data_IF_311945072115
#
_entry.id   IF_311945072115
#
_cell.length_a   1.000
_cell.length_b   1.000
_cell.length_c   1.000
_cell.angle_alpha   90.00
_cell.angle_beta   90.00
_cell.angle_gamma   90.00
#
_symmetry.space_group_name_H-M   'P 1'
#
loop_
_entity.id
_entity.type
_entity.pdbx_description
1 polymer ?
#
# COMPACT_ATOMS: atom_id res chain seq x y z
N UNK A 1 7.78 8.30 13.37
CA UNK A 1 8.33 7.57 12.15
C UNK A 1 8.37 8.65 11.63
N UNK A 2 9.67 9.17 11.13
CA UNK A 2 9.98 9.91 9.78
C UNK A 2 10.96 9.25 8.88
N UNK A 3 9.94 9.52 8.03
CA UNK A 3 11.28 8.54 6.34
C UNK A 3 12.35 9.47 6.25
N UNK A 4 13.47 8.43 6.00
CA UNK A 4 14.55 9.19 5.27
C UNK A 4 14.24 9.82 4.53
N UNK A 5 15.25 10.91 3.64
CA UNK A 5 15.18 11.43 2.33
C UNK A 5 14.98 10.29 1.47
N UNK A 6 16.11 9.29 1.23
CA UNK A 6 16.19 7.64 -0.05
C UNK A 6 14.47 7.03 0.44
N UNK A 7 14.08 6.88 1.45
CA UNK A 7 12.79 6.54 1.49
C UNK A 7 11.69 7.60 1.27
N UNK A 8 11.74 8.53 1.19
CA UNK A 8 10.75 9.84 0.58
C UNK A 8 11.16 9.18 -1.43
N UNK A 9 11.96 9.44 -1.20
CA UNK A 9 12.03 9.21 -3.35
C UNK A 9 11.48 7.75 -3.54
N UNK A 10 11.87 6.95 -2.62
CA UNK A 10 11.05 5.23 -2.79
C UNK A 10 9.73 5.98 -3.29
N UNK A 11 8.88 5.92 -1.90
CA UNK A 11 7.78 6.32 -2.09
C UNK A 11 7.21 6.67 -3.19
N UNK A 12 7.83 8.10 -3.46
CA UNK A 12 7.53 9.44 -4.56
C UNK A 12 7.53 8.31 -6.01
N UNK A 13 8.65 7.40 -6.10
CA UNK A 13 8.73 6.58 -7.03
C UNK A 13 7.56 5.73 -7.33
N UNK A 14 7.24 5.41 -6.10
CA UNK A 14 5.93 4.35 -6.24
C UNK A 14 4.78 4.86 -6.53
N UNK A 15 4.41 6.15 -6.23
CA UNK A 15 3.27 6.83 -6.29
C UNK A 15 3.11 7.42 -7.73
N UNK A 16 4.36 7.75 -8.64
CA UNK A 16 4.16 8.27 -10.06
C UNK A 16 4.44 6.89 -10.67
N UNK A 17 4.65 5.93 -10.27
CA UNK A 17 4.48 4.83 -11.37
C UNK A 17 3.01 4.45 -11.40
N UNK A 18 2.31 4.64 -10.05
CA UNK A 18 0.61 4.43 -10.31
C UNK A 18 -0.08 5.26 -10.43
N UNK A 19 0.21 6.33 -10.55
CA UNK A 19 -0.87 7.77 -11.19
C UNK A 19 -0.34 7.33 -12.47
N UNK A 20 0.80 7.61 -13.43
CA UNK A 20 0.79 7.32 -14.67
C UNK A 20 0.16 5.82 -15.19
N UNK A 21 0.37 4.75 -14.60
CA UNK A 21 -0.39 3.23 -15.21
C UNK A 21 -2.26 3.69 -15.15
N UNK A 22 -2.61 4.68 -13.93
CA UNK A 22 -3.96 5.03 -14.20
C UNK A 22 -4.23 5.99 -15.03
N UNK A 23 -3.31 6.74 -15.21
CA UNK A 23 -3.43 7.77 -16.20
C UNK A 23 -3.52 7.12 -17.56
N UNK A 24 -2.91 6.24 -17.79
CA UNK A 24 -2.89 5.73 -19.20
C UNK A 24 -4.17 4.44 -19.29
N UNK A 25 -4.49 3.96 -18.54
CA UNK A 25 -5.40 3.49 -18.17
C UNK A 25 -6.99 4.21 -18.50
N UNK A 26 -7.24 5.25 -18.02
CA UNK A 26 -8.00 6.18 -18.40
C UNK A 26 -7.77 7.09 -19.35
N UNK A 27 -6.69 7.07 -20.32
CA UNK A 27 -6.68 7.94 -21.45
C UNK A 27 -6.13 9.25 -20.51
N UNK A 28 -5.92 9.29 -19.27
CA UNK A 28 -5.92 10.47 -18.74
C UNK A 28 -6.84 11.57 -18.09
N UNK A 29 -8.21 10.73 -18.13
CA UNK A 29 -9.64 10.77 -17.38
C UNK A 29 -9.78 10.13 -15.65
N UNK A 30 -8.63 9.45 -15.37
CA UNK A 30 -8.84 9.25 -14.03
C UNK A 30 -7.37 9.33 -13.11
N UNK A 31 -7.61 9.69 -11.82
CA UNK A 31 -6.81 9.98 -11.10
C UNK A 31 -6.45 8.23 -10.15
N UNK A 32 -5.07 8.44 -9.26
CA UNK A 32 -5.16 7.30 -8.79
C UNK A 32 -6.00 7.44 -6.90
N UNK A 33 -6.36 6.87 -6.63
CA UNK A 33 -6.48 6.71 -5.11
C UNK A 33 -6.28 5.57 -4.18
N UNK A 34 -5.85 6.00 -2.78
CA UNK A 34 -5.34 5.24 -2.02
C UNK A 34 -5.85 3.57 -1.55
N UNK A 35 -7.36 4.09 -1.71
CA UNK A 35 -7.89 2.66 -1.76
C UNK A 35 -7.81 1.25 -2.80
N UNK A 36 -6.90 1.99 -3.76
CA UNK A 36 -6.59 1.11 -5.33
C UNK A 36 -5.28 0.33 -4.29
N UNK A 37 -5.03 0.76 -3.57
CA UNK A 37 -3.59 -0.05 -2.50
C UNK A 37 -4.17 -1.40 -1.88
N UNK A 38 -5.43 -1.25 -1.06
CA UNK A 38 -6.07 -2.33 -0.78
C UNK A 38 -5.82 -3.59 -0.98
N UNK A 39 -5.91 -3.70 -2.28
CA UNK A 39 -6.11 -5.12 -3.09
C UNK A 39 -4.16 -5.61 -3.04
N UNK A 40 -3.48 -4.73 -3.16
CA UNK A 40 -2.39 -5.45 -2.31
C UNK A 40 -2.13 -5.58 -1.00
N UNK A 41 -2.29 -4.85 -0.64
CA UNK A 41 -2.24 -5.19 0.72
C UNK A 41 -2.84 -6.35 1.51
N UNK A 42 -4.14 -6.79 0.77
CA UNK A 42 -5.00 -7.81 0.98
C UNK A 42 -3.63 -8.80 -0.08
N UNK A 43 -3.24 -8.64 -0.95
CA UNK A 43 -2.30 -10.07 -1.42
C UNK A 43 -0.94 -9.91 -0.27
N UNK A 44 -0.78 -9.61 0.15
CA UNK A 44 0.34 -9.37 1.74
C UNK A 44 0.06 -9.92 3.06
N UNK A 45 -1.46 -10.19 2.56
CA UNK A 45 -2.02 -10.29 3.82
C UNK A 45 -2.21 -11.97 3.78
N UNK A 46 -2.43 -12.64 2.18
CA UNK A 46 -2.92 -13.89 1.43
C UNK A 46 -1.47 -14.52 1.58
N UNK A 47 -0.11 -13.67 1.38
CA UNK A 47 1.25 -13.80 1.52
C UNK A 47 1.61 -14.35 2.78
N UNK A 48 0.80 -14.09 3.91
CA UNK A 48 0.99 -13.96 5.17
C UNK A 48 2.68 -13.09 5.50
N UNK A 49 3.03 -11.99 5.01
CA UNK A 49 3.45 -10.75 5.04
C UNK A 49 2.82 -10.02 6.05
N UNK A 50 1.93 -9.49 6.18
CA UNK A 50 1.18 -8.76 6.87
C UNK A 50 -0.23 -9.36 7.48
N UNK A 51 -1.13 -9.01 8.18
CA UNK A 51 -1.88 -9.32 9.12
C UNK A 51 -2.86 -8.36 9.39
N UNK A 52 -4.12 -8.30 8.79
CA UNK A 52 -5.78 -7.29 9.13
C UNK A 52 -5.85 -7.68 10.13
N UNK A 53 -5.62 -6.98 11.16
CA UNK A 53 -6.83 -6.81 12.39
C UNK A 53 -8.00 -5.56 12.38
N UNK A 54 -8.94 -6.03 13.14
CA UNK A 54 -9.64 -4.67 13.67
C UNK A 54 -9.13 -3.69 14.67
N UNK A 55 -9.81 -2.40 14.49
CA UNK A 55 -9.72 -1.24 14.91
C UNK A 55 -10.70 -0.68 15.66
N UNK A 56 -10.79 -0.08 16.50
CA UNK A 56 -12.01 0.68 17.03
C UNK A 56 -12.40 1.50 15.58
N UNK A 57 -12.06 1.80 14.20
CA UNK A 57 -12.58 3.05 13.51
C UNK A 57 -12.38 2.11 12.27
N UNK A 58 -11.38 1.31 12.34
CA UNK A 58 -11.43 0.26 10.77
C UNK A 58 -10.14 -1.26 10.68
N UNK A 59 -10.17 -1.83 9.95
CA UNK A 59 -9.38 -2.58 9.58
C UNK A 59 -8.15 -2.22 9.22
N UNK A 60 -6.79 -2.46 9.86
CA UNK A 60 -5.42 -2.01 9.92
C UNK A 60 -4.76 -3.12 9.23
N UNK A 61 -3.82 -2.67 8.83
CA UNK A 61 -2.36 -3.88 8.24
C UNK A 61 -1.25 -3.90 9.10
N UNK A 62 -0.76 -4.76 9.75
CA UNK A 62 0.20 -4.97 10.65
C UNK A 62 1.28 -6.11 10.61
N UNK A 63 2.23 -5.97 10.91
CA UNK A 63 3.68 -7.02 10.71
C UNK A 63 3.24 -8.00 11.26
N UNK A 64 3.59 -8.97 11.05
CA UNK A 64 3.00 -10.11 11.92
C UNK A 64 3.84 -10.55 12.98
N UNK A 65 3.56 -10.85 14.40
CA UNK A 65 5.00 -10.86 15.39
C UNK A 65 5.54 -11.97 14.61
N UNK A 66 6.78 -11.92 14.87
CA UNK A 66 8.06 -12.48 14.66
C UNK A 66 8.16 -14.07 15.17
N UNK A 67 6.94 -14.50 15.90
CA UNK A 67 6.81 -15.55 16.85
C UNK A 67 6.37 -17.15 16.28
N UNK A 68 6.40 -16.57 14.72
CA UNK A 68 5.87 -18.22 14.29
C UNK A 68 7.14 -19.17 14.93
N UNK A 69 6.46 -20.09 15.54
CA UNK A 69 6.85 -20.96 16.29
C UNK A 69 6.54 -21.92 15.46
#
# INVERSE_FOLDING_TARGET
MQFSPEEIEKLKTMMLFLIRRKSNESAGHCGFHLKELEPILQQLVDEGKVELRPTINNNKYFLPNGNSR
#
